data_IF_643761437753
#
_entry.id   IF_643761437753
#
_cell.length_a   1.000
_cell.length_b   1.000
_cell.length_c   1.000
_cell.angle_alpha   90.00
_cell.angle_beta   90.00
_cell.angle_gamma   90.00
#
_symmetry.space_group_name_H-M   'P 1'
#
loop_
_entity.id
_entity.type
_entity.pdbx_description
1 polymer ?
#
# COMPACT_ATOMS: atom_id res chain seq x y z
N UNK A 1 -15.25 -14.07 19.20
CA UNK A 1 -14.96 -12.43 19.71
C UNK A 1 -16.11 -11.41 18.86
N UNK A 2 -15.92 -10.13 19.15
CA UNK A 2 -17.09 -9.37 18.38
C UNK A 2 -16.26 -8.82 17.40
N UNK A 3 -17.22 -8.63 15.80
CA UNK A 3 -16.50 -8.88 14.42
C UNK A 3 -15.92 -7.65 14.73
N UNK A 4 -15.98 -6.48 15.10
CA UNK A 4 -15.10 -4.96 14.83
C UNK A 4 -13.67 -5.17 16.12
N UNK A 5 -13.14 -6.89 16.47
CA UNK A 5 -12.20 -6.88 17.23
C UNK A 5 -11.35 -7.88 16.07
N UNK A 6 -12.03 -8.20 15.21
CA UNK A 6 -11.19 -9.38 13.85
C UNK A 6 -10.11 -7.60 13.28
N UNK A 7 -8.70 -8.43 12.84
CA UNK A 7 -8.19 -7.26 11.97
C UNK A 7 -8.65 -7.38 10.97
N UNK A 8 -8.23 -6.67 9.95
CA UNK A 8 -8.83 -6.65 8.27
C UNK A 8 -7.66 -7.16 7.96
N UNK A 9 -6.48 -6.51 8.52
CA UNK A 9 -4.95 -7.34 7.80
C UNK A 9 -4.41 -8.07 8.51
N UNK A 10 -3.41 -9.29 7.75
CA UNK A 10 -3.41 -10.54 8.56
C UNK A 10 -2.03 -9.84 9.32
N UNK A 11 -2.03 -9.37 10.11
CA UNK A 11 -0.86 -9.07 11.39
C UNK A 11 0.12 -10.63 11.70
N UNK A 12 -0.76 -11.76 11.43
CA UNK A 12 0.13 -12.75 12.45
C UNK A 12 1.06 -13.20 10.98
N UNK A 13 0.67 -12.89 10.11
CA UNK A 13 1.86 -12.93 8.69
C UNK A 13 2.88 -12.21 9.08
N UNK A 14 2.78 -10.84 9.41
CA UNK A 14 3.87 -9.90 9.78
C UNK A 14 3.64 -8.70 8.35
N UNK A 15 1.87 -8.39 8.09
CA UNK A 15 1.54 -7.81 7.07
C UNK A 15 0.84 -6.60 7.73
N UNK A 16 0.55 -5.38 7.25
CA UNK A 16 1.42 -5.04 5.91
C UNK A 16 2.89 -4.59 6.24
N UNK A 17 3.24 -5.22 5.10
CA UNK A 17 4.56 -4.64 5.40
C UNK A 17 5.44 -4.44 3.72
N UNK A 18 6.19 -3.57 3.79
CA UNK A 18 7.23 -2.55 3.13
C UNK A 18 8.78 -3.58 2.74
N UNK A 19 9.08 -3.82 1.69
CA UNK A 19 9.69 -4.54 0.82
C UNK A 19 10.32 -3.41 -0.40
N UNK A 20 11.41 -3.78 -0.37
CA UNK A 20 11.76 -3.73 -2.08
C UNK A 20 11.64 -4.69 -3.21
N UNK A 21 11.38 -3.63 -4.56
CA UNK A 21 11.11 -4.49 -5.57
C UNK A 21 12.36 -4.00 -6.23
N UNK A 22 13.13 -5.36 -6.93
CA UNK A 22 14.34 -5.28 -7.99
C UNK A 22 13.66 -5.22 -9.31
N UNK A 23 14.95 -4.75 -10.53
CA UNK A 23 14.28 -5.06 -11.81
C UNK A 23 13.82 -6.32 -12.28
N UNK A 24 13.96 -7.05 -11.63
CA UNK A 24 13.94 -8.27 -11.74
C UNK A 24 12.94 -8.98 -11.65
N UNK A 25 11.59 -8.23 -10.50
CA UNK A 25 10.85 -8.18 -9.93
C UNK A 25 10.85 -9.10 -8.53
N UNK A 26 11.86 -9.45 -8.23
CA UNK A 26 12.43 -9.99 -6.96
C UNK A 26 11.90 -9.16 -5.51
N UNK A 27 11.06 -9.78 -5.00
CA UNK A 27 11.18 -9.34 -3.58
C UNK A 27 11.77 -9.40 -2.15
N UNK A 28 12.68 -8.13 -1.89
CA UNK A 28 13.31 -8.74 -0.70
C UNK A 28 13.17 -7.28 0.65
N UNK A 29 13.65 -7.56 1.76
CA UNK A 29 13.53 -6.97 3.22
C UNK A 29 13.91 -5.50 2.55
N UNK A 30 13.68 -4.25 3.29
CA UNK A 30 14.33 -3.09 3.25
C UNK A 30 15.50 -3.41 3.81
N UNK A 31 17.02 -2.96 3.15
CA UNK A 31 17.69 -3.53 3.90
C UNK A 31 18.65 -2.72 4.73
N UNK A 32 17.93 -1.67 5.12
CA UNK A 32 18.25 -0.31 6.50
C UNK A 32 17.31 0.77 6.22
N UNK A 33 17.57 1.17 7.11
CA UNK A 33 16.62 2.32 7.70
C UNK A 33 17.47 3.49 6.54
N UNK A 34 16.67 4.30 5.71
CA UNK A 34 17.31 5.31 4.68
C UNK A 34 17.63 4.85 3.49
N UNK A 35 17.08 3.55 3.35
CA UNK A 35 17.71 2.67 1.78
C UNK A 35 16.84 3.69 0.79
N UNK A 36 17.91 4.02 -0.37
CA UNK A 36 17.37 4.85 -1.08
C UNK A 36 16.87 3.93 -2.34
N UNK A 37 15.38 4.69 -2.46
CA UNK A 37 15.08 3.51 -3.83
C UNK A 37 15.16 4.37 -5.36
N UNK A 38 15.72 4.11 -6.00
CA UNK A 38 15.75 4.04 -7.47
C UNK A 38 14.50 3.70 -8.23
N UNK A 39 13.31 4.27 -8.83
CA UNK A 39 12.90 4.11 -9.26
C UNK A 39 12.65 3.00 -10.57
N UNK A 40 13.85 3.31 -10.80
CA UNK A 40 14.48 2.93 -12.45
C UNK A 40 15.15 1.18 -12.46
N UNK A 41 15.47 0.85 -10.85
CA UNK A 41 16.02 -0.36 -10.28
C UNK A 41 15.51 -0.78 -8.92
N UNK A 42 15.23 0.09 -8.34
CA UNK A 42 13.93 -0.46 -7.44
C UNK A 42 13.11 0.33 -6.88
N UNK A 43 11.64 -0.69 -6.73
CA UNK A 43 10.30 -0.12 -6.47
C UNK A 43 10.30 -0.20 -4.56
N UNK A 44 9.93 0.64 -3.82
CA UNK A 44 8.99 0.85 -3.01
C UNK A 44 7.82 -0.25 -3.31
N UNK A 45 7.67 -1.20 -2.53
CA UNK A 45 6.81 -2.41 -3.09
C UNK A 45 5.69 -2.27 -1.27
N UNK A 46 4.62 -2.60 -1.43
CA UNK A 46 4.02 -3.04 -0.05
C UNK A 46 2.77 -4.37 -0.39
N UNK A 47 3.36 -4.88 0.46
CA UNK A 47 2.59 -6.14 0.58
C UNK A 47 1.55 -6.29 1.52
N UNK A 48 0.39 -6.46 1.20
CA UNK A 48 -1.12 -6.83 1.83
C UNK A 48 -1.27 -8.22 2.13
N UNK A 49 -2.53 -8.49 3.04
CA UNK A 49 -3.14 -9.49 2.74
C UNK A 49 -4.36 -9.54 3.92
N UNK A 50 -5.48 -9.40 3.42
CA UNK A 50 -6.87 -9.48 3.74
C UNK A 50 -7.14 -10.84 4.22
N UNK A 51 -7.35 -10.39 6.03
CA UNK A 51 -7.81 -11.46 6.68
C UNK A 51 -9.56 -11.83 6.48
N UNK A 52 -9.76 -10.09 6.40
CA UNK A 52 -11.52 -10.15 6.41
C UNK A 52 -11.61 -8.81 4.96
N UNK A 53 -12.88 -8.97 5.07
CA UNK A 53 -13.61 -8.03 3.75
C UNK A 53 -13.56 -6.63 4.65
N UNK A 54 -13.04 -5.35 4.18
CA UNK A 54 -12.56 -3.94 3.71
C UNK A 54 -13.62 -3.71 2.99
N UNK A 55 -14.34 -2.31 2.83
CA UNK A 55 -15.09 -1.77 2.35
C UNK A 55 -14.10 -0.45 1.49
N UNK A 56 -13.33 -0.39 2.55
CA UNK A 56 -12.12 0.80 1.88
C UNK A 56 -11.25 0.68 2.27
N UNK A 57 -10.20 0.20 1.20
CA UNK A 57 -8.41 -0.30 1.55
C UNK A 57 -8.00 1.65 0.71
N UNK A 58 -7.15 2.04 1.39
CA UNK A 58 -6.40 2.87 0.85
C UNK A 58 -5.12 2.75 1.22
N UNK A 59 -3.55 3.20 0.45
CA UNK A 59 -2.33 3.31 0.36
C UNK A 59 -2.31 4.42 0.26
N UNK A 60 -1.86 5.36 1.41
CA UNK A 60 -1.76 7.01 1.39
C UNK A 60 -0.49 7.13 1.29
N UNK A 61 0.01 8.24 0.75
CA UNK A 61 1.32 9.02 0.79
C UNK A 61 1.42 10.32 1.08
N UNK A 62 2.10 10.57 2.11
CA UNK A 62 2.03 11.59 2.25
C UNK A 62 3.87 12.45 2.99
N UNK A 63 3.88 13.81 2.61
CA UNK A 63 4.74 14.45 2.96
C UNK A 63 5.44 14.48 4.48
N UNK A 64 6.17 13.57 4.92
CA UNK A 64 6.63 13.38 6.50
C UNK A 64 6.09 14.42 7.14
N UNK A 65 7.35 15.48 6.92
CA UNK A 65 7.43 16.95 7.31
C UNK A 65 6.22 18.01 7.47
N UNK A 66 5.10 17.66 6.82
CA UNK A 66 4.08 18.72 6.81
C UNK A 66 3.08 17.97 7.41
N UNK A 67 3.44 16.52 7.08
CA UNK A 67 2.13 15.54 7.33
C UNK A 67 1.03 15.82 6.36
N UNK A 68 1.29 16.50 5.22
CA UNK A 68 0.47 16.72 3.98
C UNK A 68 0.08 15.55 3.86
N UNK A 69 -1.19 15.31 2.51
CA UNK A 69 -1.75 13.79 1.81
C UNK A 69 -1.56 14.14 0.73
N UNK A 70 -0.75 13.61 0.15
CA UNK A 70 -0.12 13.44 -1.27
C UNK A 70 -1.08 13.14 -2.50
N UNK A 71 -1.46 12.10 -1.70
CA UNK A 71 -2.39 11.06 -2.79
C UNK A 71 -2.67 9.33 -2.39
N UNK A 72 -3.50 8.79 -3.05
CA UNK A 72 -3.10 7.40 -3.29
C UNK A 72 -2.15 6.73 -3.72
N UNK A 73 -1.94 5.78 -3.24
CA UNK A 73 -1.23 5.33 -4.78
C UNK A 73 -1.31 4.61 -5.62
N UNK A 74 -0.97 4.50 -6.89
CA UNK A 74 -0.59 4.02 -8.00
C UNK A 74 -0.03 2.58 -8.54
N UNK A 75 -0.13 1.97 -8.30
CA UNK A 75 0.72 0.52 -9.02
C UNK A 75 0.59 0.12 -10.25
N UNK A 76 1.43 0.25 -11.00
CA UNK A 76 1.27 -0.38 -12.51
C UNK A 76 0.44 -1.71 -12.04
N UNK A 77 0.97 -2.60 -11.69
CA UNK A 77 0.15 -4.04 -11.45
C UNK A 77 -0.55 -4.41 -11.21
N UNK A 78 -1.24 -3.40 -9.63
CA UNK A 78 -2.51 -3.32 -9.15
C UNK A 78 -3.46 -2.37 -8.93
N UNK A 79 -3.27 -1.37 -10.00
CA UNK A 79 -3.99 -0.25 -10.07
C UNK A 79 -3.60 0.51 -9.11
N UNK A 80 -5.10 1.14 -8.68
CA UNK A 80 -5.09 2.45 -7.27
C UNK A 80 -5.69 1.62 -6.12
N UNK A 81 -4.57 1.97 -4.77
CA UNK A 81 -5.10 1.46 -3.83
C UNK A 81 -5.64 2.55 -3.05
N UNK A 82 -7.47 2.22 -3.70
CA UNK A 82 -8.53 3.10 -3.43
C UNK A 82 -9.76 2.66 -2.85
N UNK A 83 -9.69 1.09 -3.33
CA UNK A 83 -10.99 0.36 -3.61
C UNK A 83 -11.91 -0.24 -2.35
N UNK A 84 -12.59 -0.96 -2.13
CA UNK A 84 -13.16 -2.25 -1.56
C UNK A 84 -12.26 -3.52 -1.72
N UNK A 85 -12.09 -3.95 -0.97
CA UNK A 85 -10.83 -5.55 -0.69
C UNK A 85 -11.80 -6.73 -0.38
N UNK A 86 -11.99 -7.70 -1.04
CA UNK A 86 -12.22 -9.30 -0.58
C UNK A 86 -11.34 -9.70 0.38
N UNK A 87 -11.64 -10.82 1.31
CA UNK A 87 -10.89 -11.62 1.97
C UNK A 87 -9.96 -12.38 0.61
N UNK A 88 -8.50 -12.52 1.19
CA UNK A 88 -8.18 -13.35 0.03
C UNK A 88 -7.64 -14.58 0.74
N UNK A 89 -7.64 -15.68 -0.61
CA UNK A 89 -7.45 -17.22 -0.11
C UNK A 89 -6.07 -17.40 0.72
N UNK A 90 -6.19 -18.59 1.33
CA UNK A 90 -4.83 -18.92 2.14
C UNK A 90 -3.42 -18.83 1.13
N UNK A 91 -4.05 -19.76 0.29
CA UNK A 91 -2.81 -20.12 -0.67
C UNK A 91 -2.96 -19.34 -1.80
N UNK A 92 -2.22 -19.00 -2.92
CA UNK A 92 -2.15 -18.54 -4.21
C UNK A 92 -1.50 -20.17 -4.92
N UNK A 93 -1.97 -19.79 -6.48
CA UNK A 93 -1.90 -21.53 -7.13
C UNK A 93 -0.62 -22.52 -6.72
N UNK A 94 0.39 -21.81 -6.35
CA UNK A 94 1.76 -22.11 -6.03
C UNK A 94 2.02 -22.85 -4.76
N UNK A 95 0.81 -22.59 -3.91
CA UNK A 95 0.96 -22.94 -2.66
C UNK A 95 1.58 -22.13 -1.52
N UNK A 96 2.11 -20.63 -1.74
CA UNK A 96 2.76 -19.55 -1.27
C UNK A 96 1.26 -19.23 -0.69
N UNK A 97 1.54 -17.87 0.65
CA UNK A 97 0.95 -17.19 1.18
C UNK A 97 0.61 -16.39 0.01
N UNK A 98 -1.05 -16.24 -0.32
CA UNK A 98 -1.88 -15.48 -1.29
C UNK A 98 -1.85 -13.83 -0.54
N UNK A 99 -0.87 -12.85 -1.50
CA UNK A 99 -0.60 -11.81 -0.87
C UNK A 99 -1.00 -10.55 -2.40
N UNK A 100 -1.68 -9.55 -1.75
CA UNK A 100 -1.70 -8.36 -2.92
C UNK A 100 -0.28 -7.67 -2.64
N UNK A 101 0.14 -7.48 -3.86
CA UNK A 101 1.75 -6.40 -3.90
C UNK A 101 1.50 -4.91 -4.29
N UNK A 102 1.29 -3.96 -4.43
CA UNK A 102 1.47 -2.61 -4.53
C UNK A 102 3.39 -2.04 -4.79
N UNK A 103 3.57 -2.29 -5.90
CA UNK A 103 4.85 -1.96 -6.54
C UNK A 103 4.42 -0.04 -6.51
N UNK A 104 5.08 0.90 -6.32
CA UNK A 104 5.23 2.21 -6.01
C UNK A 104 6.21 2.86 -7.04
N UNK A 105 6.08 3.51 -8.12
CA UNK A 105 7.05 3.72 -8.88
C UNK A 105 6.32 6.19 -8.95
N UNK A 106 6.56 6.33 -7.54
CA UNK A 106 5.92 7.52 -7.56
C UNK A 106 4.51 8.11 -8.34
N UNK A 107 3.79 6.84 -8.44
CA UNK A 107 2.68 7.58 -9.03
C UNK A 107 1.50 7.67 -8.03
N UNK A 108 0.27 8.73 -8.06
CA UNK A 108 -0.59 9.20 -7.14
C UNK A 108 -1.60 9.64 -8.21
N UNK A 109 -2.94 9.18 -7.06
CA UNK A 109 -4.38 9.84 -7.15
C UNK A 109 -4.45 10.52 -6.21
N UNK A 110 -4.49 12.22 -6.44
CA UNK A 110 -4.28 13.18 -5.65
C UNK A 110 -6.23 12.77 -5.63
N UNK A 111 -7.28 12.41 -5.70
CA UNK A 111 -8.49 12.40 -5.31
C UNK A 111 -9.38 11.00 -5.19
N UNK A 112 -10.65 10.74 -4.67
CA UNK A 112 -11.38 9.60 -5.28
C UNK A 112 -12.49 10.20 -6.37
N UNK A 113 -11.95 11.44 -6.81
CA UNK A 113 -12.81 11.73 -8.29
C UNK A 113 -12.04 10.78 -9.50
N UNK A 114 -13.44 10.13 -9.66
CA UNK A 114 -13.75 9.30 -10.80
C UNK A 114 -13.18 9.54 -12.41
N UNK A 115 -11.89 9.46 -12.89
CA UNK A 115 -11.45 9.66 -14.71
C UNK A 115 -10.22 10.81 -14.03
N UNK A 116 -10.07 11.04 -12.58
CA UNK A 116 -8.75 11.93 -12.58
C UNK A 116 -7.68 11.08 -12.60
N UNK A 117 -6.77 11.69 -13.73
CA UNK A 117 -5.48 10.98 -13.86
C UNK A 117 -4.22 10.99 -13.00
N UNK A 118 -3.75 10.03 -12.75
CA UNK A 118 -2.74 10.28 -11.81
C UNK A 118 -1.27 11.17 -12.01
N UNK A 119 -0.92 11.63 -11.19
CA UNK A 119 0.33 12.51 -11.06
C UNK A 119 1.54 11.52 -10.61
N UNK A 120 2.60 12.24 -11.19
CA UNK A 120 3.83 11.81 -10.90
C UNK A 120 4.48 12.82 -9.83
N UNK A 121 4.86 11.70 -8.46
CA UNK A 121 5.92 12.79 -6.97
C UNK A 121 7.33 12.55 -7.78
N UNK A 122 8.15 13.82 -8.08
CA UNK A 122 9.57 13.85 -7.93
C UNK A 122 10.17 13.09 -7.01
N UNK A 123 11.45 13.07 -6.88
CA UNK A 123 12.78 12.98 -6.09
C UNK A 123 12.58 13.36 -4.70
N UNK A 124 11.66 13.02 -3.65
CA UNK A 124 11.72 13.55 -1.93
C UNK A 124 11.86 11.82 -0.85
N UNK A 125 11.48 12.67 -0.16
CA UNK A 125 10.93 11.49 1.04
C UNK A 125 9.70 10.95 1.25
N UNK A 126 9.45 10.35 1.09
CA UNK A 126 7.64 10.03 1.83
C UNK A 126 7.28 9.43 2.38
N UNK A 127 6.40 9.47 3.48
CA UNK A 127 5.51 8.35 4.37
C UNK A 127 4.21 7.36 3.53
N UNK A 128 4.57 6.33 4.04
CA UNK A 128 3.23 5.36 3.05
C UNK A 128 2.56 4.98 4.72
N UNK A 129 1.36 5.02 4.01
CA UNK A 129 0.53 4.81 5.55
C UNK A 129 -0.81 3.77 4.55
N UNK A 130 -0.79 2.42 5.61
CA UNK A 130 -1.87 1.86 4.89
C UNK A 130 -2.99 1.61 5.75
N UNK A 131 -3.92 1.84 5.13
CA UNK A 131 -5.49 2.36 5.89
C UNK A 131 -6.68 1.18 5.42
N UNK A 132 -7.08 0.38 6.56
CA UNK A 132 -8.40 -0.07 5.79
C UNK A 132 -9.73 0.27 6.90
N UNK A 133 -10.59 0.13 6.23
CA UNK A 133 -12.00 0.55 6.88
C UNK A 133 -11.59 -0.76 7.64
N UNK A 134 -12.41 -0.68 9.24
CA UNK A 134 -12.91 -1.49 10.10
C UNK A 134 -14.41 -1.85 9.60
N UNK A 135 -14.40 -3.07 10.00
CA UNK A 135 -15.91 -4.49 10.20
C UNK A 135 -16.23 -4.60 11.22
N UNK A 136 -17.48 -3.34 12.05
CA UNK A 136 -18.55 -3.54 13.11
C UNK A 136 -19.16 -4.85 13.12
N UNK A 137 -20.08 -4.99 11.84
CA UNK A 137 -20.25 -6.37 11.60
C UNK A 137 -21.09 -6.76 10.14
N UNK A 138 -21.98 -7.20 10.08
CA UNK A 138 -22.88 -7.66 8.10
C UNK A 138 -23.11 -6.20 7.93
N UNK A 139 -22.93 -5.47 7.31
CA UNK A 139 -23.54 -4.03 6.54
C UNK A 139 -23.26 -2.83 7.90
N UNK A 140 -22.34 -3.27 8.94
CA UNK A 140 -22.47 -1.74 9.35
C UNK A 140 -20.85 -1.52 9.68
N UNK A 141 -20.30 -0.34 9.52
CA UNK A 141 -18.79 -0.05 9.02
C UNK A 141 -18.76 1.49 9.80
N UNK A 142 -17.73 1.17 10.75
CA UNK A 142 -16.96 2.66 11.71
C UNK A 142 -16.89 3.78 10.62
N UNK A 143 -16.21 4.78 10.97
CA UNK A 143 -15.65 5.20 10.44
C UNK A 143 -14.36 5.12 10.38
N UNK A 144 -14.07 4.17 11.40
CA UNK A 144 -12.28 3.57 12.26
C UNK A 144 -11.54 3.50 10.86
N UNK A 145 -10.82 3.69 10.82
CA UNK A 145 -9.71 2.76 9.79
C UNK A 145 -8.52 1.94 11.27
N UNK A 146 -8.41 0.49 10.21
CA UNK A 146 -7.07 0.19 10.74
C UNK A 146 -6.02 0.77 10.46
N UNK A 147 -4.91 1.56 10.54
CA UNK A 147 -4.06 2.13 10.34
C UNK A 147 -2.65 1.98 10.74
N UNK A 148 -1.61 1.66 9.11
CA UNK A 148 -0.16 1.01 9.33
C UNK A 148 0.61 2.23 8.78
N UNK A 149 1.49 3.01 10.26
CA UNK A 149 2.75 3.65 9.24
C UNK A 149 3.56 2.71 9.04
N UNK A 150 4.26 2.67 7.24
CA UNK A 150 5.04 1.79 7.10
C UNK A 150 6.98 2.68 7.21
N UNK A 151 6.51 3.67 7.85
CA UNK A 151 8.00 4.86 7.87
C UNK A 151 8.37 5.49 6.36
N UNK A 152 9.13 6.29 6.34
CA UNK A 152 9.27 7.05 5.64
C UNK A 152 10.86 6.41 4.19
N UNK A 153 9.68 6.71 2.82
CA UNK A 153 10.90 5.91 2.11
C UNK A 153 11.67 6.79 1.42
N UNK A 154 12.85 6.87 0.93
CA UNK A 154 13.47 8.05 0.32
C UNK A 154 13.77 7.93 -1.21
N UNK A 155 13.79 8.45 -2.19
CA UNK A 155 13.27 7.77 -3.43
C UNK A 155 14.48 8.73 -4.31
N UNK A 156 15.01 8.45 -5.18
CA UNK A 156 16.36 9.56 -6.14
C UNK A 156 15.84 9.71 -7.67
N UNK A 157 15.11 8.75 -8.29
CA UNK A 157 14.71 8.87 -9.47
C UNK A 157 13.61 9.50 -9.70
N UNK A 158 12.98 10.08 -10.51
CA UNK A 158 11.43 10.47 -10.99
C UNK A 158 11.43 9.52 -12.19
N UNK A 159 10.83 8.71 -12.90
CA UNK A 159 10.23 7.90 -13.89
C UNK A 159 9.59 9.56 -14.38
N UNK A 160 9.94 9.90 -15.67
CA UNK A 160 8.76 11.06 -15.61
C UNK A 160 7.85 9.88 -16.86
N UNK A 161 6.88 9.23 -16.67
CA UNK A 161 6.19 8.54 -17.54
C UNK A 161 6.06 9.17 -18.92
N UNK A 162 6.59 9.23 -19.64
CA UNK A 162 6.52 9.29 -21.18
C UNK A 162 5.49 9.02 -21.56
#
# INVERSE_FOLDING_TARGET
GKVRNVPIMDKDAGLPILVVRNEQGELSGVPHNNYLFNYETAAPTILVRFGSHTPKFTIRVHQPMTKEFLGYMVSGQSGTALFPTGRMTNLDGNGNLSVAVFDWHGMVLRSEVPGEEPVFLPANTYTLIVASQQKLTKGVYPQDFEVYNLGNVIVSAGLNPK
#
